data_IF_071717137199
#
_entry.id   IF_071717137199
#
_cell.length_a   1.000
_cell.length_b   1.000
_cell.length_c   1.000
_cell.angle_alpha   90.00
_cell.angle_beta   90.00
_cell.angle_gamma   90.00
#
_symmetry.space_group_name_H-M   'P 1'
#
loop_
_entity.id
_entity.type
_entity.pdbx_description
1 polymer ?
#
# COMPACT_ATOMS: atom_id res chain seq x y z
N UNK A 1 -38.67 0.81 51.42
CA UNK A 1 -38.95 -0.41 50.55
C UNK A 1 -39.60 0.27 49.33
N UNK A 2 -38.87 -0.03 48.02
CA UNK A 2 -37.94 -1.18 47.60
C UNK A 2 -37.28 -0.73 47.08
N UNK A 3 -36.03 -1.51 47.17
CA UNK A 3 -34.41 -1.72 46.33
C UNK A 3 -34.65 -2.27 45.01
N UNK A 4 -34.34 -1.96 43.87
CA UNK A 4 -33.92 -2.44 42.50
C UNK A 4 -33.34 -2.79 42.23
N UNK A 5 -32.50 -3.98 41.71
CA UNK A 5 -31.64 -4.27 41.70
C UNK A 5 -30.76 -3.60 40.13
N UNK A 6 -29.64 -3.26 40.16
CA UNK A 6 -28.55 -3.02 38.78
C UNK A 6 -28.13 -4.62 37.88
N UNK A 7 -28.74 -5.26 37.25
CA UNK A 7 -28.22 -6.41 36.34
C UNK A 7 -26.95 -6.10 35.64
N UNK A 8 -26.13 -6.02 35.98
CA UNK A 8 -24.61 -6.69 35.11
C UNK A 8 -24.50 -7.77 34.27
N UNK A 9 -24.71 -7.77 32.91
CA UNK A 9 -24.07 -8.69 32.24
C UNK A 9 -23.42 -8.80 31.35
N UNK A 10 -22.17 -9.58 32.21
CA UNK A 10 -20.87 -10.25 31.55
C UNK A 10 -21.12 -10.81 30.30
N UNK A 11 -20.20 -11.27 29.56
CA UNK A 11 -19.65 -12.00 28.33
C UNK A 11 -19.99 -13.47 28.47
N UNK A 12 -19.93 -14.22 27.50
CA UNK A 12 -19.95 -15.76 27.14
C UNK A 12 -18.93 -15.82 27.06
N UNK A 13 -17.82 -16.85 27.53
CA UNK A 13 -16.69 -17.35 27.73
C UNK A 13 -17.01 -18.13 26.49
N UNK A 14 -15.87 -18.39 25.69
CA UNK A 14 -15.84 -20.16 25.35
C UNK A 14 -14.02 -20.13 25.21
N UNK A 15 -14.09 -20.55 25.94
CA UNK A 15 -12.67 -21.28 25.79
C UNK A 15 -12.27 -22.56 24.72
N UNK A 16 -10.75 -22.66 24.14
CA UNK A 16 -10.04 -23.97 23.88
C UNK A 16 -8.64 -23.01 24.14
N UNK A 17 -8.13 -23.23 24.85
CA UNK A 17 -6.37 -23.59 25.02
C UNK A 17 -5.56 -24.16 23.92
N UNK A 18 -4.60 -23.86 23.45
CA UNK A 18 -3.17 -24.29 23.38
C UNK A 18 -1.81 -23.33 22.81
N UNK A 19 -1.40 -22.85 23.65
CA UNK A 19 -0.07 -22.51 23.20
C UNK A 19 0.84 -22.97 23.40
N UNK A 20 1.87 -23.39 22.55
CA UNK A 20 3.17 -23.99 22.52
C UNK A 20 3.95 -22.75 21.99
N UNK A 21 4.98 -21.82 23.52
CA UNK A 21 5.99 -21.28 22.38
C UNK A 21 6.52 -22.18 21.69
N UNK A 22 7.62 -21.67 20.66
CA UNK A 22 9.56 -22.17 20.30
C UNK A 22 9.79 -20.88 20.33
N UNK A 23 10.97 -21.20 21.17
CA UNK A 23 12.29 -20.04 21.12
C UNK A 23 13.32 -20.27 20.26
N UNK A 24 13.90 -18.89 19.58
CA UNK A 24 15.05 -19.01 19.12
C UNK A 24 16.40 -20.42 19.21
N UNK A 25 16.18 -21.37 18.47
CA UNK A 25 17.11 -22.00 18.05
C UNK A 25 16.86 -23.34 16.93
N UNK A 26 17.28 -23.15 16.09
CA UNK A 26 17.25 -24.54 15.23
C UNK A 26 16.59 -24.15 13.72
N UNK A 27 17.63 -23.24 13.17
CA UNK A 27 17.64 -23.30 11.91
C UNK A 27 18.75 -22.99 11.01
N UNK A 28 19.78 -23.86 10.78
CA UNK A 28 20.65 -23.68 10.43
C UNK A 28 21.22 -25.10 9.87
N UNK A 29 21.07 -25.69 8.53
CA UNK A 29 22.23 -26.26 7.99
C UNK A 29 21.84 -26.37 6.58
N UNK A 30 22.71 -25.60 5.62
CA UNK A 30 22.77 -25.50 4.14
C UNK A 30 22.28 -27.13 3.35
N UNK A 31 22.36 -27.05 1.79
CA UNK A 31 23.32 -26.22 0.88
C UNK A 31 22.92 -25.50 -0.46
N UNK A 32 23.82 -24.37 -0.89
CA UNK A 32 23.91 -23.81 -2.45
C UNK A 32 24.14 -24.94 -3.47
N UNK A 33 23.28 -24.38 -4.32
CA UNK A 33 23.58 -25.33 -5.77
C UNK A 33 23.84 -24.14 -6.74
N UNK A 34 24.76 -23.47 -7.39
CA UNK A 34 24.55 -23.02 -8.75
C UNK A 34 24.79 -24.39 -9.35
N UNK A 35 24.03 -24.10 -10.47
CA UNK A 35 24.59 -24.22 -12.08
C UNK A 35 22.84 -24.28 -13.00
N UNK A 36 22.98 -23.21 -13.98
CA UNK A 36 22.47 -24.12 -15.42
C UNK A 36 21.19 -23.48 -15.55
N UNK A 37 21.30 -22.23 -16.59
CA UNK A 37 20.56 -21.85 -17.87
C UNK A 37 20.27 -23.17 -18.64
N UNK A 38 19.05 -23.24 -18.59
CA UNK A 38 17.91 -23.86 -19.86
C UNK A 38 16.78 -23.34 -19.95
N UNK A 39 16.81 -22.69 -20.85
CA UNK A 39 15.38 -21.52 -21.16
C UNK A 39 13.93 -22.20 -21.68
N UNK A 40 13.21 -22.33 -20.58
CA UNK A 40 12.49 -22.89 -20.90
C UNK A 40 11.08 -22.13 -21.11
N UNK A 41 10.60 -22.23 -22.41
CA UNK A 41 9.23 -21.94 -23.35
C UNK A 41 8.01 -21.80 -22.26
N UNK A 42 7.98 -20.82 -21.38
CA UNK A 42 6.66 -21.42 -20.70
C UNK A 42 5.48 -21.86 -22.05
N UNK A 43 5.05 -22.92 -21.70
CA UNK A 43 4.05 -23.15 -22.70
C UNK A 43 2.64 -22.97 -21.54
N UNK A 44 2.57 -21.50 -21.34
CA UNK A 44 1.02 -21.37 -21.07
C UNK A 44 -0.41 -22.04 -21.29
N UNK A 45 -1.32 -22.59 -20.74
CA UNK A 45 -2.54 -23.24 -20.68
C UNK A 45 -3.09 -21.77 -21.28
N UNK A 46 -4.03 -22.09 -22.33
CA UNK A 46 -5.01 -21.02 -22.96
C UNK A 46 -5.54 -20.35 -22.05
N UNK A 47 -6.09 -20.93 -20.75
CA UNK A 47 -6.39 -19.98 -19.67
C UNK A 47 -6.05 -19.10 -18.66
N UNK A 48 -4.52 -19.59 -18.60
CA UNK A 48 -3.78 -18.62 -18.16
C UNK A 48 -3.36 -17.10 -18.80
N UNK A 49 -3.67 -17.43 -20.45
CA UNK A 49 -3.92 -16.54 -20.47
C UNK A 49 -4.55 -15.46 -20.65
N UNK A 50 -5.57 -15.77 -21.04
CA UNK A 50 -6.76 -15.12 -21.25
C UNK A 50 -7.32 -14.49 -19.71
N UNK A 51 -6.60 -14.93 -18.31
CA UNK A 51 -6.73 -14.26 -17.01
C UNK A 51 -5.85 -13.45 -17.47
N UNK A 52 -5.10 -13.41 -17.68
CA UNK A 52 -3.67 -12.09 -17.91
C UNK A 52 -4.20 -11.18 -18.79
N UNK A 53 -4.92 -11.37 -20.34
CA UNK A 53 -5.46 -10.49 -20.82
C UNK A 53 -6.55 -9.77 -20.10
N UNK A 54 -7.62 -10.24 -19.51
CA UNK A 54 -8.22 -9.72 -18.81
C UNK A 54 -8.37 -8.58 -17.51
N UNK A 55 -6.72 -8.92 -17.02
CA UNK A 55 -6.34 -8.25 -16.07
C UNK A 55 -5.73 -6.86 -16.39
N UNK A 56 -4.88 -7.11 -17.64
CA UNK A 56 -4.30 -6.24 -17.95
C UNK A 56 -5.08 -4.94 -19.17
N UNK A 57 -6.38 -5.64 -19.10
CA UNK A 57 -7.48 -4.34 -19.56
C UNK A 57 -7.28 -3.10 -19.34
N UNK A 58 -6.98 -2.00 -19.97
CA UNK A 58 -6.57 -0.85 -19.66
C UNK A 58 -5.53 -0.04 -19.13
N UNK A 59 -4.49 -0.99 -19.06
CA UNK A 59 -3.05 -1.01 -18.34
C UNK A 59 -2.11 0.52 -19.51
N UNK A 60 -2.18 1.60 -18.39
CA UNK A 60 -1.90 2.54 -18.51
C UNK A 60 -2.64 3.79 -19.44
N UNK A 61 -3.80 3.09 -19.41
CA UNK A 61 -4.63 3.97 -20.37
C UNK A 61 -5.36 5.43 -19.47
N UNK A 62 -5.33 4.55 -18.08
CA UNK A 62 -6.14 5.31 -17.23
C UNK A 62 -5.47 6.02 -16.11
N UNK A 63 -6.60 7.18 -15.35
CA UNK A 63 -5.71 7.88 -14.13
C UNK A 63 -5.45 9.81 -14.50
N UNK A 64 -4.85 10.33 -13.42
CA UNK A 64 -4.78 11.40 -13.26
C UNK A 64 -2.88 11.61 -14.00
N UNK A 65 -2.24 12.84 -13.73
CA UNK A 65 -0.85 13.76 -13.71
C UNK A 65 -0.22 12.93 -12.45
N UNK A 66 -0.86 12.50 -11.22
CA UNK A 66 0.20 12.01 -10.64
C UNK A 66 0.16 10.78 -10.45
N UNK A 67 -0.48 9.82 -10.67
CA UNK A 67 -0.67 8.56 -10.91
C UNK A 67 -1.74 8.01 -12.11
N UNK A 68 -1.05 6.74 -12.57
CA UNK A 68 -2.10 5.97 -13.95
C UNK A 68 -2.56 4.39 -12.46
N UNK A 69 -3.61 4.65 -13.03
CA UNK A 69 -4.53 4.57 -12.17
C UNK A 69 -6.15 3.55 -13.16
N UNK A 70 -6.33 2.44 -12.87
CA UNK A 70 -7.84 2.01 -12.89
C UNK A 70 -8.51 2.30 -12.20
N UNK A 71 -8.95 3.38 -11.20
CA UNK A 71 -9.69 3.15 -10.11
C UNK A 71 -9.80 4.97 -9.72
N UNK A 72 -10.65 5.52 -9.28
CA UNK A 72 -11.29 6.47 -8.51
C UNK A 72 -11.49 5.97 -7.20
N UNK A 73 -11.05 7.62 -6.61
CA UNK A 73 -10.93 7.22 -4.65
C UNK A 73 -12.55 8.02 -4.61
N UNK A 74 -13.24 7.18 -3.56
CA UNK A 74 -14.29 8.13 -2.86
C UNK A 74 -13.47 8.82 -1.51
N UNK A 75 -13.53 10.23 -1.17
CA UNK A 75 -12.85 10.80 -0.23
C UNK A 75 -13.79 10.53 1.20
N UNK A 76 -13.46 10.15 1.72
CA UNK A 76 -14.19 10.14 3.25
C UNK A 76 -14.01 11.08 4.00
N UNK A 77 -13.68 12.43 3.68
CA UNK A 77 -13.85 13.74 4.39
C UNK A 77 -15.33 14.15 3.68
N UNK A 78 -15.30 14.04 2.11
CA UNK A 78 -16.65 14.61 1.78
C UNK A 78 -17.71 13.85 0.82
N UNK A 79 -17.08 12.65 0.63
CA UNK A 79 -17.98 11.46 -0.20
C UNK A 79 -17.74 11.64 -1.74
N UNK A 80 -16.72 12.61 -2.10
CA UNK A 80 -16.83 12.64 -3.44
C UNK A 80 -15.76 12.02 -4.50
N UNK A 81 -16.08 11.85 -5.66
CA UNK A 81 -14.85 11.04 -6.51
C UNK A 81 -14.28 11.76 -6.71
N UNK A 82 -12.88 11.63 -6.95
CA UNK A 82 -11.22 12.18 -7.15
C UNK A 82 -10.49 11.01 -8.28
N UNK A 83 -10.16 10.98 -8.98
CA UNK A 83 -8.69 10.28 -9.14
C UNK A 83 -7.65 9.65 -8.89
N UNK A 84 -7.47 10.81 -7.81
CA UNK A 84 -6.61 10.30 -6.35
C UNK A 84 -6.70 11.24 -5.51
N UNK A 85 -5.54 11.43 -4.54
CA UNK A 85 -5.88 12.06 -3.26
C UNK A 85 -5.16 13.34 -3.89
N UNK A 86 -4.08 13.53 -4.60
CA UNK A 86 -3.33 15.26 -4.87
C UNK A 86 -4.77 15.47 -5.70
N UNK A 87 -5.48 14.71 -6.82
CA UNK A 87 -6.76 16.08 -7.78
C UNK A 87 -7.48 16.40 -6.61
N UNK A 88 -8.08 15.46 -5.11
CA UNK A 88 -8.66 15.99 -4.68
C UNK A 88 -8.22 17.26 -3.64
N UNK A 89 -7.03 17.10 -3.17
CA UNK A 89 -6.26 18.38 -2.25
C UNK A 89 -5.90 19.30 -3.70
N UNK A 90 -5.65 19.04 -4.50
CA UNK A 90 -6.35 20.49 -5.54
C UNK A 90 -7.17 21.15 -5.71
N UNK A 91 -8.29 20.27 -5.71
CA UNK A 91 -9.54 20.87 -6.33
C UNK A 91 -9.85 21.59 -4.86
N UNK A 92 -9.44 21.19 -3.02
CA UNK A 92 -10.50 21.15 -2.21
C UNK A 92 -9.35 22.24 -1.53
N UNK A 93 -8.30 22.54 -2.15
CA UNK A 93 -7.71 23.77 -1.41
C UNK A 93 -7.33 24.80 -2.30
N UNK A 94 -8.15 24.49 -3.50
CA UNK A 94 -7.81 25.79 -4.52
C UNK A 94 -8.41 27.26 -4.18
N UNK A 95 -7.88 28.76 -4.55
CA UNK A 95 -7.89 29.71 -3.69
C UNK A 95 -9.57 29.66 -4.19
N UNK A 96 -10.43 29.46 -5.27
CA UNK A 96 -12.24 29.83 -5.17
C UNK A 96 -12.86 29.19 -4.16
N UNK A 97 -12.04 28.23 -3.28
CA UNK A 97 -12.69 27.44 -2.39
C UNK A 97 -12.75 28.60 -0.82
N UNK A 98 -13.74 28.74 -0.43
CA UNK A 98 -14.27 29.18 0.93
C UNK A 98 -12.81 28.47 2.06
N UNK A 99 -12.08 29.28 2.88
CA UNK A 99 -11.39 28.49 3.42
C UNK A 99 -12.14 27.29 4.47
N UNK A 100 -13.18 27.86 4.79
CA UNK A 100 -13.99 26.91 5.76
C UNK A 100 -13.88 25.40 5.10
N UNK A 101 -14.06 25.48 3.75
CA UNK A 101 -13.95 24.11 3.12
C UNK A 101 -12.81 23.87 2.43
N UNK A 102 -11.96 23.97 3.01
CA UNK A 102 -10.53 23.46 2.37
C UNK A 102 -10.29 22.46 3.47
N UNK A 103 -9.73 21.64 2.41
CA UNK A 103 -8.45 19.87 3.51
C UNK A 103 -8.69 19.53 2.84
N UNK A 104 -7.87 18.23 3.22
CA UNK A 104 -6.86 17.23 2.58
C UNK A 104 -8.42 15.94 3.02
N UNK A 105 -7.22 15.03 2.25
CA UNK A 105 -8.37 13.64 2.27
C UNK A 105 -7.04 13.11 3.16
N UNK A 106 -7.76 12.04 4.43
CA UNK A 106 -7.13 11.44 5.31
C UNK A 106 -6.46 10.07 4.61
N UNK A 107 -5.81 9.75 3.97
CA UNK A 107 -5.22 9.53 3.11
C UNK A 107 -5.28 7.57 3.65
N UNK A 108 -5.10 7.15 4.66
CA UNK A 108 -5.12 6.03 5.22
C UNK A 108 -6.39 5.14 5.27
N UNK A 109 -7.89 6.17 5.77
CA UNK A 109 -9.03 6.25 5.75
C UNK A 109 -10.33 6.35 4.55
N UNK A 110 -9.18 5.96 3.63
CA UNK A 110 -9.72 5.78 2.13
C UNK A 110 -10.20 4.04 2.37
N UNK A 111 -11.78 4.10 2.18
CA UNK A 111 -12.05 2.88 2.40
C UNK A 111 -12.40 1.51 0.62
N UNK A 112 -13.20 3.01 0.22
CA UNK A 112 -14.08 2.96 -1.39
C UNK A 112 -13.22 3.26 -2.29
N UNK A 113 -13.40 2.46 -3.61
CA UNK A 113 -12.70 2.83 -5.06
C UNK A 113 -13.75 2.55 -5.81
N UNK A 114 -13.56 3.10 -7.18
CA UNK A 114 -14.88 3.10 -8.36
C UNK A 114 -14.33 2.21 -9.37
N UNK A 115 -13.92 1.09 -10.18
CA UNK A 115 -13.28 0.95 -11.05
C UNK A 115 -13.46 2.13 -12.03
N UNK A 116 -12.51 2.22 -13.09
CA UNK A 116 -12.58 2.74 -14.24
C UNK A 116 -13.27 2.69 -15.48
N UNK A 117 -13.26 1.35 -15.36
CA UNK A 117 -13.33 0.28 -16.73
C UNK A 117 -14.35 -0.04 -16.86
N UNK A 118 -15.81 -0.60 -15.12
CA UNK A 118 -16.91 -1.42 -15.16
C UNK A 118 -17.85 -0.42 -14.45
N UNK A 119 -16.86 0.71 -13.83
CA UNK A 119 -17.84 1.96 -12.96
C UNK A 119 -18.40 1.18 -11.59
N UNK A 120 -17.79 -0.16 -11.09
CA UNK A 120 -17.97 -1.05 -9.88
C UNK A 120 -17.60 -0.43 -8.65
N UNK A 121 -18.24 0.52 -7.92
CA UNK A 121 -17.73 0.59 -6.32
C UNK A 121 -17.66 -0.44 -5.42
N UNK A 122 -16.39 -0.74 -4.81
CA UNK A 122 -16.32 -1.61 -4.07
C UNK A 122 -15.27 -1.30 -2.99
N UNK A 123 -14.69 -1.78 -1.92
CA UNK A 123 -13.53 -1.70 -0.68
C UNK A 123 -12.48 -2.09 -1.55
N UNK A 124 -11.47 -1.28 -1.18
CA UNK A 124 -9.99 -0.95 -1.59
C UNK A 124 -9.46 -2.33 -1.74
N UNK A 125 -9.16 -2.77 -2.70
CA UNK A 125 -8.45 -3.93 -2.96
C UNK A 125 -8.07 -3.90 -4.43
N UNK A 126 -7.06 -4.12 -4.88
CA UNK A 126 -5.71 -4.48 -5.89
C UNK A 126 -6.72 -4.78 -6.99
N UNK A 127 -7.92 -5.28 -7.24
CA UNK A 127 -8.30 -6.38 -8.53
C UNK A 127 -9.96 -5.76 -8.70
N UNK A 128 -10.30 -5.46 -9.68
CA UNK A 128 -11.68 -4.99 -9.46
C UNK A 128 -13.07 -6.43 -9.37
N UNK A 129 -13.58 -6.72 -8.30
CA UNK A 129 -14.70 -7.61 -7.92
C UNK A 129 -15.40 -8.11 -9.46
N UNK A 130 -15.81 -7.09 -9.76
CA UNK A 130 -16.49 -7.14 -10.76
C UNK A 130 -16.27 -8.16 -12.38
N UNK A 131 -15.12 -6.99 -12.79
CA UNK A 131 -14.09 -7.23 -14.20
C UNK A 131 -13.26 -8.12 -13.93
N UNK A 132 -12.33 -7.89 -12.77
CA UNK A 132 -11.18 -8.82 -12.67
C UNK A 132 -10.12 -8.13 -12.71
N UNK A 133 -10.18 -6.59 -13.58
CA UNK A 133 -8.87 -6.05 -14.05
C UNK A 133 -8.31 -5.46 -12.31
N UNK A 134 -6.57 -6.11 -13.25
CA UNK A 134 -6.06 -5.22 -11.92
C UNK A 134 -5.57 -3.71 -11.64
N UNK A 135 -6.27 -2.70 -10.57
CA UNK A 135 -6.46 -1.18 -10.76
C UNK A 135 -4.95 -0.37 -10.34
N UNK A 136 -3.94 -1.59 -10.70
CA UNK A 136 -3.09 -0.64 -10.09
C UNK A 136 -1.82 -1.67 -10.53
N UNK A 137 -0.64 -1.56 -11.15
CA UNK A 137 0.84 -2.53 -10.88
C UNK A 137 1.28 -2.72 -9.77
N UNK A 138 1.47 -1.73 -9.31
CA UNK A 138 2.11 -1.69 -7.89
C UNK A 138 0.54 -0.85 -6.90
N UNK A 139 0.44 -1.43 -5.87
CA UNK A 139 -0.68 -1.52 -4.96
C UNK A 139 -0.07 -1.47 -3.50
N UNK A 140 -0.43 -0.75 -2.97
CA UNK A 140 0.28 -0.37 -1.63
C UNK A 140 -1.56 -0.38 -0.78
N UNK A 141 -1.58 -1.82 -0.05
CA UNK A 141 -3.04 -1.95 1.39
C UNK A 141 -2.72 -0.46 2.10
N UNK A 142 -1.55 -0.46 2.47
CA UNK A 142 -1.68 0.56 3.65
C UNK A 142 -1.80 1.98 3.06
N UNK A 143 -1.48 2.33 2.30
CA UNK A 143 -1.25 3.81 1.80
C UNK A 143 -2.54 3.91 0.79
N UNK A 144 -3.03 2.61 0.44
CA UNK A 144 -4.41 2.98 -0.49
C UNK A 144 -4.04 3.27 -1.77
N UNK A 145 -2.54 3.38 -2.30
CA UNK A 145 -2.20 3.58 -3.63
C UNK A 145 -1.49 2.89 -4.75
N UNK A 146 -2.40 2.71 -5.78
CA UNK A 146 -2.55 2.70 -6.62
C UNK A 146 -1.61 3.02 -7.74
N UNK A 147 -0.74 2.83 -8.66
CA UNK A 147 0.13 3.32 -9.73
C UNK A 147 0.61 1.89 -10.90
N UNK A 148 -0.29 2.34 -11.86
CA UNK A 148 0.57 1.63 -12.76
C UNK A 148 1.83 1.42 -13.45
N UNK A 149 2.51 2.67 -13.33
CA UNK A 149 3.92 3.15 -13.81
C UNK A 149 4.33 2.59 -12.62
N UNK A 150 4.69 1.44 -12.67
CA UNK A 150 5.70 0.77 -11.91
C UNK A 150 7.27 1.07 -11.95
N UNK A 151 7.63 1.90 -13.39
CA UNK A 151 9.36 2.37 -13.24
C UNK A 151 9.73 3.47 -12.49
N UNK A 152 8.75 3.95 -11.70
CA UNK A 152 8.61 4.85 -10.52
C UNK A 152 9.48 4.30 -9.24
N UNK A 153 9.74 2.60 -9.61
CA UNK A 153 9.97 1.90 -8.32
C UNK A 153 9.41 2.26 -6.78
N UNK A 154 8.19 2.13 -7.15
CA UNK A 154 7.19 2.43 -5.68
C UNK A 154 7.47 1.79 -4.34
N UNK A 155 7.85 2.09 -2.98
CA UNK A 155 8.06 1.24 -1.88
C UNK A 155 7.75 1.75 -0.97
N UNK A 156 6.82 0.50 -0.37
CA UNK A 156 6.57 1.09 1.27
C UNK A 156 7.42 0.87 2.12
N UNK A 157 7.54 2.05 3.37
CA UNK A 157 8.62 2.46 4.32
C UNK A 157 7.97 2.22 5.07
N UNK A 158 7.75 1.18 5.78
CA UNK A 158 7.21 1.18 7.11
C UNK A 158 7.23 2.05 8.08
N UNK A 159 8.69 2.64 8.42
CA UNK A 159 8.97 3.56 9.13
C UNK A 159 8.60 4.56 9.02
N UNK A 160 8.18 4.96 8.19
CA UNK A 160 7.95 6.88 7.38
C UNK A 160 6.59 6.10 7.64
N UNK A 161 5.88 5.10 7.08
CA UNK A 161 4.02 4.60 7.41
C UNK A 161 3.63 5.55 6.16
N UNK A 162 4.59 5.67 4.91
CA UNK A 162 4.12 6.04 3.77
C UNK A 162 4.93 5.27 2.32
N UNK A 163 4.71 5.51 1.12
CA UNK A 163 5.04 5.17 0.18
C UNK A 163 5.87 6.03 -0.56
N UNK A 164 7.38 5.97 -1.16
CA UNK A 164 8.37 6.46 -1.50
C UNK A 164 8.45 5.82 -3.12
N UNK A 165 9.38 6.25 -3.91
CA UNK A 165 9.94 6.02 -4.73
C UNK A 165 11.46 5.75 -5.44
N UNK A 166 12.03 4.93 -6.02
CA UNK A 166 13.29 4.77 -6.81
C UNK A 166 14.06 3.69 -5.80
N UNK A 167 13.01 2.34 -5.91
CA UNK A 167 13.26 1.39 -5.22
C UNK A 167 14.08 0.83 -3.62
N UNK A 168 13.12 0.48 -3.35
CA UNK A 168 13.73 -0.18 -1.89
C UNK A 168 14.98 -0.37 -1.16
N UNK A 169 15.29 -1.22 -2.12
CA UNK A 169 17.23 -1.50 -2.24
C UNK A 169 18.04 -0.07 -1.93
N UNK A 170 17.17 1.14 -3.10
CA UNK A 170 18.65 1.86 -2.85
C UNK A 170 18.17 3.06 -1.93
N UNK A 171 17.28 2.55 -0.80
CA UNK A 171 16.95 3.62 0.04
C UNK A 171 17.20 2.72 2.00
N UNK A 172 17.18 3.14 2.85
CA UNK A 172 16.83 2.76 4.19
C UNK A 172 16.59 3.79 5.00
N UNK A 173 15.53 3.19 6.27
CA UNK A 173 14.80 3.73 6.99
C UNK A 173 15.71 4.25 8.17
N UNK A 174 16.03 5.34 8.82
CA UNK A 174 17.01 5.85 9.78
C UNK A 174 15.75 6.01 11.10
N UNK A 175 15.68 5.35 11.72
CA UNK A 175 14.74 5.51 13.31
C UNK A 175 15.34 6.63 13.95
N UNK A 176 16.51 6.46 14.01
CA UNK A 176 16.73 7.65 15.09
C UNK A 176 17.05 9.32 14.41
N UNK A 177 16.78 9.49 13.43
CA UNK A 177 16.62 10.44 12.63
C UNK A 177 14.48 10.44 12.26
N UNK A 178 14.36 9.03 12.08
CA UNK A 178 12.77 9.53 10.94
C UNK A 178 12.41 9.60 9.64
N UNK A 179 14.06 9.68 9.56
CA UNK A 179 13.98 10.11 7.82
C UNK A 179 14.65 8.70 7.07
N UNK A 180 13.99 8.91 5.55
CA UNK A 180 14.62 7.68 4.57
C UNK A 180 15.87 8.39 3.82
N UNK A 181 17.40 7.88 3.67
CA UNK A 181 18.33 8.05 3.30
C UNK A 181 18.43 7.52 2.51
N UNK A 182 19.22 7.40 0.84
CA UNK A 182 19.85 6.49 0.11
C UNK A 182 21.36 5.81 0.92
N UNK A 183 21.10 4.40 0.24
CA UNK A 183 21.97 3.40 0.91
C UNK A 183 23.38 3.85 0.43
N UNK A 184 23.70 4.96 -0.59
CA UNK A 184 24.80 5.26 -1.04
C UNK A 184 25.37 6.11 0.47
N UNK A 185 24.78 6.58 1.71
CA UNK A 185 25.61 7.29 2.11
C UNK A 185 25.95 6.37 2.91
N UNK A 186 25.29 5.02 3.20
CA UNK A 186 26.13 3.56 4.10
C UNK A 186 27.41 3.90 3.98
N UNK A 187 27.67 4.23 2.95
CA UNK A 187 29.33 3.50 2.36
C UNK A 187 30.17 4.89 2.72
N UNK A 188 29.81 5.92 2.74
CA UNK A 188 30.83 7.03 2.59
C UNK A 188 30.87 7.02 3.88
N UNK A 189 30.32 6.69 5.13
CA UNK A 189 31.09 6.79 6.98
C UNK A 189 31.18 5.55 6.74
N UNK A 190 32.49 5.67 7.61
CA UNK A 190 33.12 4.98 8.74
C UNK A 190 32.71 4.88 10.17
N UNK A 191 31.80 5.93 10.08
CA UNK A 191 31.08 6.43 11.49
C UNK A 191 29.83 6.77 11.94
N UNK A 192 29.17 5.62 11.67
CA UNK A 192 27.87 5.55 11.86
C UNK A 192 27.15 5.04 13.70
N UNK A 193 28.79 4.57 14.14
CA UNK A 193 28.34 4.38 15.85
C UNK A 193 27.77 5.43 16.87
N UNK A 194 28.44 7.16 16.46
CA UNK A 194 28.05 8.15 17.45
C UNK A 194 27.58 9.13 16.58
N UNK A 195 27.54 9.38 15.52
CA UNK A 195 26.85 10.97 15.16
C UNK A 195 25.21 10.47 14.16
N UNK A 196 24.65 9.97 14.24
CA UNK A 196 23.67 10.39 13.37
C UNK A 196 24.01 11.74 12.52
N UNK A 197 24.56 12.04 11.60
CA UNK A 197 24.26 12.85 10.53
C UNK A 197 23.87 14.58 11.22
N UNK A 198 25.00 15.03 11.49
CA UNK A 198 24.53 16.72 12.11
C UNK A 198 24.43 17.34 10.06
N UNK A 199 23.56 17.10 9.30
CA UNK A 199 23.01 17.88 8.28
C UNK A 199 22.44 19.24 8.77
N UNK A 200 22.87 20.22 8.90
CA UNK A 200 22.38 21.23 9.16
C UNK A 200 22.67 22.03 8.02
#
# INVERSE_FOLDING_TARGET
MGEVAVMHSEPLQFECNDRKLITEKDVHNLPSNEERMHGEKSSQSPDHKKINDLRERGYMEYGCQHYRRRCHIRAPCCNEIFDCRHCHNEAKNSIDIDQKHRHDIPRHQVKQVICSLCETEQEVQQNCINCGVCMGKYFCGTCKLFDDDVSKQQYHCSGCGICRTGGSENFFHCYKCGCCYSTLLKTVTLAWEEQCIKIV
#
